data_IF_395248272236
#
_entry.id   IF_395248272236
#
_cell.length_a   1.000
_cell.length_b   1.000
_cell.length_c   1.000
_cell.angle_alpha   90.00
_cell.angle_beta   90.00
_cell.angle_gamma   90.00
#
_symmetry.space_group_name_H-M   'P 1'
#
loop_
_entity.id
_entity.type
_entity.pdbx_description
1 polymer ?
#
# COMPACT_ATOMS: atom_id res chain seq x y z
N UNK A 1 -24.73 -7.15 5.28
CA UNK A 1 -23.76 -6.19 5.11
C UNK A 1 -22.56 -7.14 4.93
N UNK A 2 -21.20 -6.44 4.38
CA UNK A 2 -20.16 -6.97 4.42
C UNK A 2 -19.53 -6.76 6.07
N UNK A 3 -18.82 -7.25 6.86
CA UNK A 3 -18.18 -7.03 7.90
C UNK A 3 -16.73 -6.09 7.50
N UNK A 4 -16.48 -5.77 8.49
CA UNK A 4 -15.20 -4.81 8.51
C UNK A 4 -13.74 -5.30 7.67
N UNK A 5 -13.92 -6.49 7.93
CA UNK A 5 -12.49 -7.77 8.16
C UNK A 5 -12.73 -7.70 6.09
N UNK A 6 -13.88 -8.17 5.63
CA UNK A 6 -14.37 -8.04 4.46
C UNK A 6 -13.73 -7.15 3.75
N UNK A 7 -14.22 -6.05 4.24
CA UNK A 7 -13.83 -4.61 3.61
C UNK A 7 -12.70 -4.45 3.46
N UNK A 8 -11.98 -4.59 4.17
CA UNK A 8 -9.98 -4.27 4.26
C UNK A 8 -9.95 -5.64 3.17
N UNK A 9 -9.87 -6.18 3.10
CA UNK A 9 -9.71 -7.70 2.42
C UNK A 9 -9.95 -7.29 1.05
N UNK A 10 -11.13 -6.40 0.70
CA UNK A 10 -11.04 -6.21 -0.69
C UNK A 10 -10.55 -4.93 -0.70
N UNK A 11 -9.89 -4.32 -0.03
CA UNK A 11 -9.16 -3.13 -0.64
C UNK A 11 -7.66 -3.65 -0.72
N UNK A 12 -7.23 -4.44 0.16
CA UNK A 12 -6.07 -5.15 -0.09
C UNK A 12 -5.82 -5.72 -1.55
N UNK A 13 -6.72 -6.47 -2.20
CA UNK A 13 -7.21 -7.00 -2.96
C UNK A 13 -7.18 -6.11 -4.27
N UNK A 14 -7.78 -4.75 -3.96
CA UNK A 14 -7.75 -3.79 -4.97
C UNK A 14 -6.36 -3.29 -5.17
N UNK A 15 -5.85 -2.90 -4.32
CA UNK A 15 -4.11 -2.37 -4.36
C UNK A 15 -3.64 -3.56 -5.31
N UNK A 16 -3.74 -4.71 -4.87
CA UNK A 16 -3.03 -5.76 -5.55
C UNK A 16 -3.09 -5.83 -7.20
N UNK A 17 -4.43 -5.62 -7.48
CA UNK A 17 -4.86 -6.31 -8.55
C UNK A 17 -4.90 -4.55 -9.72
N UNK A 18 -4.25 -2.98 -8.65
CA UNK A 18 -4.40 -1.79 -9.31
C UNK A 18 -2.20 -1.61 -9.93
N UNK A 19 -1.40 -2.25 -8.91
CA UNK A 19 -0.20 -1.79 -8.84
C UNK A 19 0.30 -2.84 -9.07
N UNK A 20 -0.09 -4.20 -9.35
CA UNK A 20 0.30 -5.66 -10.42
C UNK A 20 1.36 -6.21 -9.34
N UNK A 21 1.00 -6.01 -7.89
CA UNK A 21 2.39 -6.63 -6.55
C UNK A 21 1.63 -7.05 -5.77
N UNK A 22 1.90 -7.95 -4.60
CA UNK A 22 1.20 -8.19 -3.36
C UNK A 22 1.10 -7.04 -2.74
N UNK A 23 0.72 -7.02 -1.70
CA UNK A 23 0.90 -6.62 -0.55
C UNK A 23 2.18 -6.47 0.61
N UNK A 24 2.77 -7.67 0.54
CA UNK A 24 3.73 -8.80 1.27
C UNK A 24 5.12 -7.67 0.41
N UNK A 25 5.24 -8.02 -0.97
CA UNK A 25 6.11 -7.28 -1.99
C UNK A 25 5.83 -5.98 -1.29
N UNK A 26 5.11 -5.02 -1.51
CA UNK A 26 4.90 -3.57 -0.66
C UNK A 26 5.65 -3.23 0.33
N UNK A 27 5.18 -3.98 1.20
CA UNK A 27 5.74 -4.00 2.41
C UNK A 27 7.21 -4.09 2.68
N UNK A 28 7.67 -5.23 1.91
CA UNK A 28 8.88 -5.28 1.59
C UNK A 28 10.24 -4.46 1.35
N UNK A 29 9.11 -3.90 0.08
CA UNK A 29 10.08 -2.19 -0.38
C UNK A 29 9.87 -0.93 0.54
N UNK A 30 8.68 -0.83 1.33
CA UNK A 30 8.49 -0.09 2.53
C UNK A 30 9.87 -0.84 3.33
N UNK A 31 10.04 -1.31 3.97
CA UNK A 31 10.95 -2.49 5.18
C UNK A 31 12.55 -1.73 4.30
N UNK A 32 12.53 -2.33 3.40
CA UNK A 32 14.04 -1.92 2.49
C UNK A 32 14.31 -0.33 2.27
N UNK A 33 13.81 0.66 2.32
CA UNK A 33 13.80 1.52 2.02
C UNK A 33 14.32 2.47 3.36
N UNK A 34 14.52 2.07 4.53
CA UNK A 34 14.84 2.62 5.69
C UNK A 34 13.97 3.38 6.65
N UNK A 35 12.85 3.87 5.47
CA UNK A 35 12.16 5.04 5.87
C UNK A 35 11.23 4.96 7.29
N UNK A 36 11.34 5.16 8.15
CA UNK A 36 10.67 5.65 9.50
C UNK A 36 9.50 6.82 9.71
N UNK A 37 9.47 7.52 8.82
CA UNK A 37 8.00 8.48 8.88
C UNK A 37 7.19 8.40 7.65
N UNK A 38 5.76 7.71 7.26
CA UNK A 38 4.88 7.87 7.09
C UNK A 38 4.76 8.28 6.10
N UNK A 39 4.97 9.63 6.52
CA UNK A 39 5.14 10.61 5.09
C UNK A 39 5.81 10.88 3.94
N UNK A 40 7.25 10.17 4.48
CA UNK A 40 8.51 10.22 3.52
C UNK A 40 7.74 8.77 2.83
N UNK A 41 7.65 7.52 3.70
CA UNK A 41 6.80 6.22 2.79
C UNK A 41 5.68 6.77 1.59
N UNK A 42 4.71 7.31 2.07
CA UNK A 42 3.61 7.64 1.29
C UNK A 42 3.94 8.49 -0.05
N UNK A 43 5.16 9.56 0.68
CA UNK A 43 5.76 9.77 -1.17
C UNK A 43 6.90 9.15 -1.70
N UNK A 44 7.51 8.08 -1.18
CA UNK A 44 8.23 6.98 -2.02
C UNK A 44 7.37 6.11 -2.97
N UNK A 45 6.33 5.66 -2.20
CA UNK A 45 5.26 4.73 -2.60
C UNK A 45 4.31 5.45 -3.97
N UNK A 46 4.19 6.84 -3.70
CA UNK A 46 3.63 7.67 -5.13
C UNK A 46 4.44 7.98 -5.87
N UNK A 47 5.89 8.53 -5.73
CA UNK A 47 6.62 8.47 -6.62
C UNK A 47 7.65 7.29 -7.90
N UNK A 48 7.22 6.09 -6.90
CA UNK A 48 7.80 4.82 -7.43
C UNK A 48 7.11 4.06 -8.09
N UNK A 49 5.55 4.05 -7.69
CA UNK A 49 5.13 3.33 -8.12
C UNK A 49 3.29 3.90 -8.77
N UNK A 50 3.35 5.36 -8.63
CA UNK A 50 2.31 6.27 -9.14
C UNK A 50 1.40 5.87 -8.18
N UNK A 51 1.31 5.56 -6.87
CA UNK A 51 0.16 5.00 -6.10
C UNK A 51 -0.78 6.26 -5.88
N UNK A 52 -2.14 6.50 -5.77
CA UNK A 52 -2.72 7.17 -5.26
C UNK A 52 -2.84 6.73 -3.80
N UNK A 53 -3.02 8.76 -3.23
CA UNK A 53 -2.83 8.61 -1.75
C UNK A 53 -3.50 7.59 -0.63
N UNK A 54 -4.96 6.93 -1.22
CA UNK A 54 -5.70 6.21 -0.21
C UNK A 54 -4.96 4.31 -0.20
N UNK A 55 -4.00 4.02 -1.69
CA UNK A 55 -3.57 3.26 -2.01
C UNK A 55 -2.56 3.55 -1.09
N UNK A 56 -1.30 4.52 -1.47
CA UNK A 56 0.28 4.38 -0.37
C UNK A 56 -0.53 4.54 1.20
N UNK A 57 -1.42 4.98 1.73
CA UNK A 57 -1.18 5.31 3.11
C UNK A 57 -1.65 3.74 3.96
N UNK A 58 -2.54 3.24 2.71
CA UNK A 58 -2.70 1.53 3.57
C UNK A 58 -1.59 0.15 3.54
N UNK A 59 -0.38 0.86 2.62
CA UNK A 59 1.03 0.44 2.30
C UNK A 59 1.75 0.82 3.42
N UNK A 60 1.99 1.96 4.00
CA UNK A 60 2.69 2.77 4.49
C UNK A 60 3.01 2.77 6.08
#
# INVERSE_FOLDING_TARGET
MPTVEQGIQSQLRNIEKEYGRSIDELVAVVAKSGLTKHNEVVAMLKERYGMRHGAAHRVS
#
